data_IF_786855353646
#
_entry.id   IF_786855353646
#
_cell.length_a   1.000
_cell.length_b   1.000
_cell.length_c   1.000
_cell.angle_alpha   90.00
_cell.angle_beta   90.00
_cell.angle_gamma   90.00
#
_symmetry.space_group_name_H-M   'P 1'
#
loop_
_entity.id
_entity.type
_entity.pdbx_description
1 polymer ?
#
# COMPACT_ATOMS: atom_id res chain seq x y z
N UNK A 1 -10.04 -0.44 -3.86
CA UNK A 1 -9.89 0.29 -2.50
C UNK A 1 -10.94 -0.72 -1.74
N UNK A 2 -11.87 -0.10 -1.36
CA UNK A 2 -12.89 -0.68 -0.46
C UNK A 2 -12.38 -2.22 -0.39
N UNK A 3 -12.42 -3.03 -1.66
CA UNK A 3 -12.55 -4.72 -1.61
C UNK A 3 -11.21 -5.33 -0.73
N UNK A 4 -10.05 -4.38 -1.27
CA UNK A 4 -8.68 -4.80 0.05
C UNK A 4 -8.65 -3.99 1.30
N UNK A 5 -9.75 -3.66 1.80
CA UNK A 5 -10.52 -3.19 3.16
C UNK A 5 -11.38 -4.17 4.16
N UNK A 6 -12.12 -4.76 2.89
CA UNK A 6 -13.45 -5.53 3.49
C UNK A 6 -12.12 -6.95 3.87
N UNK A 7 -11.34 -7.40 3.03
CA UNK A 7 -10.22 -8.46 2.90
C UNK A 7 -9.56 -8.41 4.37
N UNK A 8 -8.86 -7.31 4.74
CA UNK A 8 -8.15 -6.76 5.49
C UNK A 8 -8.90 -6.88 6.91
N UNK A 9 -10.09 -6.56 6.73
CA UNK A 9 -11.13 -6.31 8.05
C UNK A 9 -11.78 -7.39 8.08
N UNK A 10 -11.71 -8.93 7.48
CA UNK A 10 -12.18 -10.03 7.38
C UNK A 10 -10.56 -10.71 8.30
N UNK A 11 -9.96 -11.05 7.38
CA UNK A 11 -8.70 -11.36 8.43
C UNK A 11 -8.26 -11.12 10.02
N UNK A 12 -8.33 -9.55 10.06
CA UNK A 12 -8.61 -9.16 11.40
C UNK A 12 -9.63 -9.96 12.35
N UNK A 13 -11.02 -9.85 11.90
CA UNK A 13 -11.64 -10.13 12.80
C UNK A 13 -11.36 -11.80 12.66
N UNK A 14 -10.96 -12.47 11.54
CA UNK A 14 -10.20 -14.21 12.23
C UNK A 14 -9.34 -14.12 13.29
N UNK A 15 -8.68 -12.80 13.43
CA UNK A 15 -7.54 -12.75 14.51
C UNK A 15 -6.41 -12.61 14.34
N UNK A 16 -5.66 -12.52 12.94
CA UNK A 16 -5.17 -12.05 12.23
C UNK A 16 -4.00 -10.75 12.67
N UNK A 17 -3.35 -10.39 13.54
CA UNK A 17 -2.74 -9.30 14.01
C UNK A 17 -2.89 -8.27 12.73
N UNK A 18 -2.90 -6.50 12.49
CA UNK A 18 -3.11 -6.14 12.24
C UNK A 18 -1.73 -5.48 11.94
N UNK A 19 -0.49 -5.86 12.23
CA UNK A 19 0.58 -6.06 11.95
C UNK A 19 0.74 -6.74 10.79
N UNK A 20 0.77 -8.00 10.74
CA UNK A 20 0.92 -8.88 9.58
C UNK A 20 0.14 -8.74 8.90
N UNK A 21 -1.24 -8.11 8.71
CA UNK A 21 -2.32 -7.44 7.82
C UNK A 21 -1.42 -6.33 7.20
N UNK A 22 -1.54 -5.75 7.56
CA UNK A 22 -0.19 -3.98 6.75
C UNK A 22 1.03 -4.95 6.19
N UNK A 23 1.74 -5.10 6.88
CA UNK A 23 2.92 -6.33 5.97
C UNK A 23 2.57 -6.73 4.70
N UNK A 24 1.42 -7.49 4.68
CA UNK A 24 0.92 -8.29 4.13
C UNK A 24 0.61 -7.54 2.57
N UNK A 25 -0.25 -6.65 2.84
CA UNK A 25 -0.79 -5.30 1.86
C UNK A 25 0.36 -4.36 1.51
N UNK A 26 1.36 -4.26 2.15
CA UNK A 26 2.63 -3.91 1.33
C UNK A 26 3.59 -4.74 0.80
N UNK A 27 3.67 -6.04 0.86
CA UNK A 27 4.07 -7.42 0.03
C UNK A 27 3.60 -7.16 -1.42
N UNK A 28 1.75 -6.94 -1.00
CA UNK A 28 0.92 -7.45 -2.29
C UNK A 28 1.19 -6.01 -3.17
N UNK A 29 1.12 -5.14 -2.60
CA UNK A 29 1.58 -4.16 -3.43
C UNK A 29 2.72 -4.01 -4.07
N UNK A 30 3.68 -4.02 -3.44
CA UNK A 30 4.93 -4.19 -4.49
C UNK A 30 5.08 -5.26 -4.79
N UNK A 31 4.74 -6.31 -5.22
CA UNK A 31 4.52 -7.63 -5.92
C UNK A 31 4.02 -6.68 -7.34
N UNK A 32 2.64 -6.21 -7.40
CA UNK A 32 1.90 -5.23 -8.29
C UNK A 32 2.66 -4.72 -8.88
N UNK A 33 3.77 -3.85 -8.29
CA UNK A 33 4.02 -2.42 -8.60
C UNK A 33 5.17 -2.97 -8.98
N UNK A 34 5.61 -4.01 -9.25
CA UNK A 34 6.88 -4.61 -10.64
C UNK A 34 6.47 -4.71 -12.13
N UNK A 35 5.03 -4.80 -11.64
CA UNK A 35 4.56 -5.25 -13.23
C UNK A 35 4.30 -4.02 -13.60
N UNK A 36 4.01 -2.72 -12.72
CA UNK A 36 3.25 -1.58 -13.46
C UNK A 36 4.69 -0.66 -13.75
N UNK A 37 5.93 -1.06 -13.40
CA UNK A 37 6.97 -0.15 -13.31
C UNK A 37 7.58 -0.83 -14.69
N UNK A 38 8.06 -2.26 -14.51
CA UNK A 38 9.03 -3.01 -14.91
C UNK A 38 8.73 -3.68 -16.56
N UNK A 39 7.09 -3.92 -16.22
CA UNK A 39 6.09 -4.75 -17.30
C UNK A 39 6.66 -5.88 -16.85
N UNK A 40 6.03 -6.95 -17.96
CA UNK A 40 5.97 -8.25 -17.99
C UNK A 40 7.12 -8.98 -17.26
N UNK A 41 8.24 -7.95 -17.72
CA UNK A 41 9.70 -8.68 -16.46
C UNK A 41 10.20 -8.20 -15.46
N UNK A 42 9.14 -7.79 -14.64
CA UNK A 42 8.92 -8.43 -12.96
C UNK A 42 9.84 -7.73 -12.35
N UNK A 43 10.99 -7.36 -12.55
CA UNK A 43 12.01 -6.36 -11.53
C UNK A 43 11.69 -5.05 -11.80
N UNK A 44 12.01 -4.22 -10.39
CA UNK A 44 12.15 -3.25 -10.39
C UNK A 44 13.97 -2.42 -10.78
N UNK A 45 14.12 -1.89 -11.33
CA UNK A 45 15.65 -1.15 -10.93
C UNK A 45 15.82 -0.40 -10.16
N UNK A 46 17.00 0.69 -9.52
CA UNK A 46 17.33 1.09 -8.85
C UNK A 46 16.43 2.67 -9.16
N UNK A 47 16.30 3.15 -9.87
CA UNK A 47 15.24 4.03 -10.46
C UNK A 47 13.71 3.87 -10.00
N UNK A 48 13.24 2.95 -10.78
CA UNK A 48 11.55 1.97 -10.21
C UNK A 48 12.19 2.42 -8.76
N UNK A 49 12.69 1.52 -7.68
CA UNK A 49 12.41 1.76 -6.38
C UNK A 49 12.12 2.78 -6.08
N UNK A 50 13.05 3.83 -6.32
CA UNK A 50 12.83 5.30 -6.09
C UNK A 50 11.63 5.88 -6.51
N UNK A 51 10.90 5.85 -7.50
CA UNK A 51 9.74 5.94 -8.35
C UNK A 51 8.59 5.67 -7.57
N UNK A 52 8.94 4.55 -6.92
CA UNK A 52 7.83 3.82 -6.38
C UNK A 52 7.43 4.30 -5.10
N UNK A 53 9.20 3.96 -4.30
CA UNK A 53 8.94 4.90 -2.35
C UNK A 53 8.37 6.47 -2.78
N UNK A 54 8.84 7.24 -3.91
CA UNK A 54 8.32 8.64 -3.76
C UNK A 54 6.73 8.47 -3.99
N UNK A 55 6.16 7.94 -5.33
CA UNK A 55 4.82 7.52 -5.02
C UNK A 55 4.33 7.38 -3.93
N UNK A 56 4.40 6.26 -2.60
CA UNK A 56 4.08 5.86 -1.63
C UNK A 56 3.79 6.90 -0.89
N UNK A 57 5.20 7.54 -0.39
CA UNK A 57 5.29 8.61 0.37
C UNK A 57 4.14 10.08 0.00
N UNK A 58 3.76 10.21 -1.02
CA UNK A 58 2.76 11.06 -1.39
C UNK A 58 1.21 10.63 -1.26
N UNK A 59 1.53 9.18 -1.32
CA UNK A 59 0.25 8.67 -1.41
C UNK A 59 0.04 8.64 0.54
N UNK A 60 0.93 8.17 1.31
CA UNK A 60 0.86 8.52 2.87
C UNK A 60 0.58 9.60 3.25
N UNK A 61 0.97 11.06 2.63
CA UNK A 61 0.84 12.12 3.14
C UNK A 61 -0.69 12.99 2.89
N UNK A 62 -1.22 12.09 1.22
CA UNK A 62 -2.28 12.86 1.17
C UNK A 62 -3.42 11.52 1.80
N UNK A 63 -3.21 10.78 2.32
CA UNK A 63 -3.82 10.09 3.46
C UNK A 63 -3.99 10.92 4.78
N UNK A 64 -2.77 11.48 5.33
CA UNK A 64 -2.57 11.93 6.42
C UNK A 64 -3.57 13.19 6.49
N UNK A 65 -3.40 13.92 5.17
CA UNK A 65 -4.11 15.30 4.98
C UNK A 65 -5.54 15.05 5.00
N UNK A 66 -5.92 14.24 4.14
CA UNK A 66 -7.49 13.15 4.83
C UNK A 66 -7.98 12.95 5.84
N UNK A 67 -7.12 12.59 6.57
CA UNK A 67 -7.63 12.03 7.80
C UNK A 67 -7.48 13.68 8.91
N UNK A 68 -6.79 14.66 8.59
CA UNK A 68 -6.45 15.76 9.03
C UNK A 68 -8.15 16.50 9.20
N UNK A 69 -8.28 16.58 7.78
CA UNK A 69 -9.46 17.54 8.00
C UNK A 69 -10.78 16.98 8.14
N UNK A 70 -10.90 15.79 8.01
CA UNK A 70 -12.29 14.86 8.56
C UNK A 70 -12.06 14.91 9.91
N UNK A 71 -10.87 15.30 10.95
CA UNK A 71 -11.20 15.56 12.13
C UNK A 71 -11.01 16.87 12.90
N UNK A 72 -11.50 17.93 12.01
CA UNK A 72 -11.21 19.50 11.75
C UNK A 72 -9.56 19.62 12.40
N UNK A 73 -9.17 19.61 12.45
CA UNK A 73 -7.22 19.83 12.43
C UNK A 73 -7.17 20.79 11.63
#
# INVERSE_FOLDING_TARGET
MQRFIDVANTLKNEGVSTRVISAALMTASGVYTTYTVAGNAGGLNESGVEKVTEAYRQSLQNIQRAKREEQGQ
#
